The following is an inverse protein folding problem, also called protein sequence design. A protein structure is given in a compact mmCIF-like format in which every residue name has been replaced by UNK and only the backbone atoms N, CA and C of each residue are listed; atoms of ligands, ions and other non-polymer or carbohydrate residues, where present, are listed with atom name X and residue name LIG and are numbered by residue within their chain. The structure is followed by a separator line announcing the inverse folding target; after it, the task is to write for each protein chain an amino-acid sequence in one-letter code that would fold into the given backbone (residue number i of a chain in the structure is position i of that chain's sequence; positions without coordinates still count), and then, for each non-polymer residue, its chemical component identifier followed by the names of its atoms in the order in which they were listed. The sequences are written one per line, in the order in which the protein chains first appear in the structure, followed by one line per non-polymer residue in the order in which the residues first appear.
data_IF_634896816323
#
_entry.id   IF_634896816323
#
_cell.length_a   1.000
_cell.length_b   1.000
_cell.length_c   1.000
_cell.angle_alpha   90.00
_cell.angle_beta   90.00
_cell.angle_gamma   90.00
#
_symmetry.space_group_name_H-M   'P 1'
#
loop_
_entity.id
_entity.type
_entity.pdbx_description
1 polymer ?
#
# COMPACT_ATOMS: atom_id res chain seq x y z
N UNK A 1 -10.89 8.98 -39.98
CA UNK A 1 -10.22 9.25 -38.89
C UNK A 1 -9.74 7.72 -38.39
N UNK A 2 -8.65 7.39 -37.25
CA UNK A 2 -8.31 6.50 -37.01
C UNK A 2 -9.18 5.65 -35.77
N UNK A 3 -9.50 4.13 -36.24
CA UNK A 3 -9.96 3.77 -35.12
C UNK A 3 -9.02 3.01 -33.93
N UNK A 4 -9.78 2.46 -33.15
CA UNK A 4 -9.22 1.93 -31.79
C UNK A 4 -8.10 0.64 -32.38
N UNK A 5 -8.22 -0.38 -33.40
CA UNK A 5 -6.79 -0.85 -34.05
C UNK A 5 -5.98 -0.42 -34.81
N UNK A 6 -6.44 0.42 -35.33
CA UNK A 6 -5.12 1.65 -36.00
C UNK A 6 -4.26 2.36 -35.16
N UNK A 7 -5.16 2.55 -34.01
CA UNK A 7 -3.87 3.41 -33.04
C UNK A 7 -3.50 2.28 -32.05
N UNK A 8 -4.20 1.59 -31.60
CA UNK A 8 -3.13 -0.08 -31.11
C UNK A 8 -1.77 -0.25 -31.57
N UNK A 9 -2.40 -0.65 -33.39
CA UNK A 9 -1.21 -0.98 -33.91
C UNK A 9 -0.28 0.35 -33.83
N UNK A 10 -0.59 1.46 -34.11
CA UNK A 10 0.33 2.75 -34.45
C UNK A 10 1.44 2.54 -33.36
N UNK A 11 0.76 2.34 -32.37
CA UNK A 11 2.08 2.52 -30.65
C UNK A 11 2.34 1.11 -30.29
N UNK A 12 1.55 -0.38 -30.98
CA UNK A 12 2.38 -1.40 -30.94
C UNK A 12 4.13 -1.32 -30.82
N UNK A 13 4.59 -1.86 -29.98
CA UNK A 13 6.35 -1.87 -29.74
C UNK A 13 6.91 -0.51 -28.81
N UNK A 14 5.74 0.37 -28.97
CA UNK A 14 6.71 1.72 -28.52
C UNK A 14 5.89 2.12 -27.10
N UNK A 15 5.03 1.21 -26.33
CA UNK A 15 3.98 1.19 -24.85
C UNK A 15 3.99 -0.31 -24.65
N UNK A 16 4.21 -0.47 -23.57
CA UNK A 16 3.62 -1.69 -23.34
C UNK A 16 2.17 -1.87 -23.16
N UNK A 17 1.87 -3.10 -24.13
CA UNK A 17 0.60 -3.40 -24.82
C UNK A 17 -0.42 -2.83 -23.50
N UNK A 18 -0.41 -3.59 -22.37
CA UNK A 18 -1.58 -2.91 -20.76
C UNK A 18 -1.52 -1.80 -20.74
N UNK A 19 -0.12 -1.01 -20.75
CA UNK A 19 -0.43 0.34 -20.55
C UNK A 19 -1.48 1.11 -21.54
N UNK A 20 -0.91 0.77 -22.90
CA UNK A 20 -1.22 1.16 -24.43
C UNK A 20 -2.79 1.54 -24.61
N UNK A 21 -3.41 -0.01 -23.54
CA UNK A 21 -5.02 -0.14 -23.67
C UNK A 21 -5.76 0.71 -22.27
N UNK A 22 -4.82 0.64 -21.17
CA UNK A 22 -5.58 1.37 -19.77
C UNK A 22 -5.36 3.04 -20.34
N UNK A 23 -4.49 3.40 -21.07
CA UNK A 23 -4.72 5.13 -21.17
C UNK A 23 -5.71 5.40 -22.64
N UNK A 24 -6.02 4.21 -23.05
CA UNK A 24 -6.80 4.33 -24.45
C UNK A 24 -8.28 4.26 -24.21
N UNK A 25 -8.26 3.17 -23.33
CA UNK A 25 -9.58 2.49 -22.77
C UNK A 25 -10.34 3.97 -21.57
N UNK A 26 -9.28 4.20 -21.07
CA UNK A 26 -9.33 5.72 -20.25
C UNK A 26 -9.68 6.90 -21.09
N UNK A 27 -8.98 7.43 -21.97
CA UNK A 27 -9.45 8.53 -22.70
C UNK A 27 -10.67 8.77 -23.68
N UNK A 28 -11.17 7.25 -23.99
CA UNK A 28 -12.79 7.18 -24.16
C UNK A 28 -13.58 6.88 -22.86
N UNK A 29 -13.75 6.73 -21.79
CA UNK A 29 -14.19 6.97 -20.30
C UNK A 29 -14.89 5.51 -21.15
N UNK A 30 -13.95 4.03 -21.26
CA UNK A 30 -14.56 2.97 -21.59
C UNK A 30 -13.72 1.89 -21.12
N UNK A 31 -14.00 0.46 -20.43
CA UNK A 31 -13.59 -0.19 -19.91
C UNK A 31 -12.68 -0.98 -20.67
N UNK A 32 -11.71 -1.77 -20.63
CA UNK A 32 -10.63 -2.62 -21.23
C UNK A 32 -11.10 -3.27 -22.03
N UNK A 33 -12.25 -4.02 -21.28
CA UNK A 33 -12.68 -5.02 -22.99
C UNK A 33 -13.38 -4.52 -23.94
N UNK A 34 -14.11 -3.11 -23.44
CA UNK A 34 -14.41 -2.16 -24.62
C UNK A 34 -13.68 -2.22 -26.02
N UNK A 35 -11.92 -2.11 -25.86
CA UNK A 35 -11.38 -1.70 -26.88
C UNK A 35 -10.91 -3.54 -27.51
N UNK A 36 -11.18 -4.25 -26.63
CA UNK A 36 -11.43 -5.66 -27.65
C UNK A 36 -12.41 -5.98 -28.20
N UNK A 37 -13.70 -5.71 -28.12
CA UNK A 37 -14.94 -5.87 -28.71
C UNK A 37 -15.43 -4.95 -28.95
N UNK A 38 -15.05 -4.17 -29.79
CA UNK A 38 -15.26 -2.60 -30.61
C UNK A 38 -13.91 -2.36 -31.49
N UNK A 39 -13.06 -3.00 -32.16
CA UNK A 39 -12.22 -2.90 -32.35
C UNK A 39 -12.16 -1.41 -33.85
N UNK A 40 -13.47 -1.23 -34.05
CA UNK A 40 -13.73 -0.43 -35.14
C UNK A 40 -14.27 1.32 -34.89
N UNK A 41 -14.26 0.88 -33.20
CA UNK A 41 -14.49 2.25 -32.80
C UNK A 41 -13.95 3.35 -33.22
N UNK A 42 -14.17 4.63 -33.34
CA UNK A 42 -13.92 5.91 -33.25
C UNK A 42 -13.45 6.92 -32.49
N UNK A 43 -12.41 7.00 -31.97
CA UNK A 43 -12.52 8.40 -30.65
C UNK A 43 -13.12 9.76 -31.17
N UNK A 44 -13.68 10.06 -30.66
CA UNK A 44 -14.07 11.63 -30.70
C UNK A 44 -12.71 12.58 -30.81
N UNK A 45 -12.44 13.73 -31.31
CA UNK A 45 -11.66 14.46 -31.26
C UNK A 45 -10.93 14.81 -30.27
N UNK A 46 -11.69 15.03 -28.62
CA UNK A 46 -11.48 15.40 -27.40
C UNK A 46 -10.85 14.01 -26.87
N UNK A 47 -11.35 12.82 -26.95
CA UNK A 47 -11.06 11.63 -26.81
C UNK A 47 -9.35 11.56 -26.95
N UNK A 48 -9.13 12.07 -28.01
CA UNK A 48 -8.24 11.84 -28.89
C UNK A 48 -7.04 12.68 -28.57
N UNK A 49 -6.95 14.23 -28.24
CA UNK A 49 -6.55 15.03 -27.38
C UNK A 49 -6.02 14.61 -25.82
N UNK A 50 -7.35 13.60 -25.41
CA UNK A 50 -6.95 13.75 -23.52
C UNK A 50 -6.22 12.27 -23.85
N UNK A 51 -5.90 11.19 -24.89
CA UNK A 51 -5.40 9.83 -24.78
C UNK A 51 -4.01 11.01 -25.30
N UNK A 52 -3.65 11.96 -26.56
CA UNK A 52 -2.24 12.51 -26.53
C UNK A 52 -1.53 13.00 -25.48
N UNK A 53 -2.51 13.86 -24.74
CA UNK A 53 -2.32 14.34 -23.29
C UNK A 53 -1.64 13.16 -22.49
N UNK A 54 -2.33 12.03 -22.37
CA UNK A 54 -1.76 10.83 -21.47
C UNK A 54 -0.47 10.43 -21.91
N UNK A 55 0.11 9.80 -23.23
CA UNK A 55 1.00 9.21 -24.01
C UNK A 55 1.87 10.65 -23.61
N UNK A 56 1.77 11.95 -23.48
CA UNK A 56 2.69 12.96 -23.15
C UNK A 56 3.61 12.76 -21.80
N UNK A 57 2.79 12.64 -20.98
CA UNK A 57 3.11 12.27 -19.45
C UNK A 57 3.59 11.23 -19.67
N UNK A 58 2.86 9.49 -19.94
CA UNK A 58 3.46 8.76 -20.19
C UNK A 58 5.17 8.89 -20.59
N UNK A 59 5.62 9.29 -21.86
CA UNK A 59 7.07 9.55 -21.83
C UNK A 59 7.58 10.72 -20.92
N UNK A 60 7.25 11.45 -20.43
CA UNK A 60 8.09 11.80 -19.04
C UNK A 60 8.17 10.89 -18.34
N UNK A 61 7.47 9.49 -17.73
CA UNK A 61 8.07 8.78 -17.24
C UNK A 61 7.17 8.78 -16.21
N UNK A 62 5.78 9.55 -16.31
CA UNK A 62 4.45 9.09 -14.76
C UNK A 62 4.39 7.75 -15.31
N UNK A 63 4.15 7.13 -14.29
CA UNK A 63 3.17 5.76 -14.20
C UNK A 63 1.95 6.30 -14.72
N UNK A 64 1.31 4.80 -15.33
CA UNK A 64 -0.33 4.86 -15.99
C UNK A 64 -1.16 5.02 -14.24
N UNK A 65 -0.71 4.69 -13.13
CA UNK A 65 -1.84 5.28 -11.94
C UNK A 65 -1.71 6.25 -11.75
N UNK A 66 -0.18 6.99 -12.15
CA UNK A 66 -0.39 8.33 -11.80
C UNK A 66 -1.07 9.33 -12.73
N UNK A 67 -0.88 9.03 -13.82
CA UNK A 67 -1.75 9.58 -15.25
C UNK A 67 -3.05 9.57 -14.83
N UNK A 68 -3.37 8.02 -14.64
CA UNK A 68 -5.26 8.14 -14.76
C UNK A 68 -5.43 8.27 -12.99
N UNK A 69 -4.96 8.55 -12.33
CA UNK A 69 -5.32 8.66 -10.77
C UNK A 69 -6.02 7.66 -10.35
N UNK A 70 -5.72 6.47 -10.60
CA UNK A 70 -6.55 5.44 -9.75
C UNK A 70 -5.54 4.09 -10.42
N UNK A 71 -5.59 2.91 -9.27
CA UNK A 71 -4.81 1.74 -8.72
C UNK A 71 -5.34 0.57 -8.27
N UNK A 72 -5.26 -0.02 -9.49
CA UNK A 72 -6.13 -1.55 -8.19
C UNK A 72 -5.71 -2.13 -7.46
N UNK A 73 -5.60 -2.51 -6.02
CA UNK A 73 -5.44 -3.07 -4.86
C UNK A 73 -5.81 -4.30 -4.89
N UNK A 74 -5.57 -5.29 -4.36
CA UNK A 74 -6.63 -6.45 -3.86
C UNK A 74 -8.12 -6.42 -4.75
N UNK A 75 -8.22 -6.48 -5.67
CA UNK A 75 -9.78 -5.92 -6.00
C UNK A 75 -10.18 -4.94 -6.00
N UNK A 76 -9.61 -3.53 -5.49
CA UNK A 76 -10.31 -2.69 -5.25
C UNK A 76 -9.49 -1.51 -5.84
N UNK A 77 -10.56 -0.69 -6.46
CA UNK A 77 -10.01 0.63 -7.27
C UNK A 77 -9.72 1.97 -6.23
N UNK A 78 -8.46 2.41 -5.95
CA UNK A 78 -7.79 3.43 -5.16
C UNK A 78 -7.66 4.91 -5.98
N UNK A 79 -8.28 5.45 -5.77
CA UNK A 79 -7.48 6.57 -6.32
C UNK A 79 -6.39 7.19 -5.62
N UNK A 80 -5.19 7.59 -6.67
CA UNK A 80 -3.97 7.91 -5.95
C UNK A 80 -3.89 9.15 -6.24
N UNK A 81 -3.00 10.12 -5.82
CA UNK A 81 -1.76 11.23 -6.44
C UNK A 81 -0.39 11.11 -6.05
N UNK A 82 0.03 12.35 -6.32
CA UNK A 82 1.55 12.62 -6.22
C UNK A 82 1.89 12.32 -4.44
N UNK A 83 0.77 12.34 -3.74
CA UNK A 83 1.27 12.90 -2.57
C UNK A 83 1.18 11.04 -1.78
N UNK A 84 0.98 10.48 -2.19
CA UNK A 84 0.95 8.69 -1.85
C UNK A 84 1.94 7.65 -2.64
N UNK A 85 2.45 6.88 -2.08
CA UNK A 85 2.95 5.56 -2.63
C UNK A 85 1.65 4.93 -3.61
N UNK A 86 2.14 4.31 -4.66
CA UNK A 86 1.34 3.92 -5.68
C UNK A 86 1.43 2.37 -5.11
N UNK A 87 -0.01 1.63 -4.45
CA UNK A 87 -0.15 0.58 -4.17
C UNK A 87 0.48 -0.41 -5.11
N UNK A 88 1.60 -1.33 -4.31
CA UNK A 88 2.22 -2.54 -5.25
C UNK A 88 1.29 -3.85 -4.52
N UNK A 89 1.62 -4.62 -6.04
CA UNK A 89 0.93 -5.96 -5.68
C UNK A 89 1.89 -6.97 -4.50
N UNK A 90 3.15 -6.87 -4.26
CA UNK A 90 4.04 -7.27 -3.07
C UNK A 90 3.10 -7.30 -1.76
N UNK A 91 2.72 -6.24 -1.77
CA UNK A 91 1.91 -5.29 -0.52
C UNK A 91 0.76 -5.86 -0.13
N UNK A 92 0.40 -6.85 -1.08
CA UNK A 92 -0.84 -8.08 -0.95
C UNK A 92 -0.96 -9.29 0.06
N UNK A 93 0.43 -9.50 -0.11
CA UNK A 93 0.72 -10.27 1.28
C UNK A 93 0.43 -10.23 2.48
N UNK A 94 0.64 -8.75 2.71
CA UNK A 94 0.24 -8.43 4.26
C UNK A 94 -0.83 -8.69 4.58
N UNK A 95 -1.76 -7.48 3.46
CA UNK A 95 -3.48 -7.77 3.73
C UNK A 95 -3.77 -9.40 3.84
N UNK A 96 -3.46 -10.47 2.39
CA UNK A 96 -3.70 -11.59 3.07
C UNK A 96 -3.33 -12.62 4.10
N UNK A 97 -2.40 -12.15 5.07
CA UNK A 97 -1.93 -11.96 6.04
C UNK A 97 -2.70 -12.26 7.28
N UNK A 98 -2.86 -10.95 7.29
CA UNK A 98 -3.31 -9.85 8.17
C UNK A 98 -5.01 -11.31 8.68
N UNK A 99 -5.84 -10.83 7.04
CA UNK A 99 -7.09 -11.64 6.79
C UNK A 99 -6.90 -12.87 7.31
N UNK A 100 -5.81 -13.81 7.14
CA UNK A 100 -5.93 -14.98 7.72
C UNK A 100 -5.63 -15.54 9.36
N UNK A 101 -5.09 -14.07 9.88
CA UNK A 101 -4.91 -14.02 11.22
C UNK A 101 -6.34 -13.48 11.89
N UNK A 102 -7.41 -12.59 11.70
CA UNK A 102 -8.09 -12.09 11.73
C UNK A 102 -9.33 -13.25 11.91
N UNK A 103 -9.49 -14.13 10.62
CA UNK A 103 -10.24 -15.36 11.17
C UNK A 103 -10.23 -16.29 11.71
N UNK A 104 -8.81 -16.56 12.50
CA UNK A 104 -8.63 -17.37 13.35
C UNK A 104 -9.14 -16.61 14.70
N UNK A 105 -9.06 -15.49 14.81
CA UNK A 105 -9.77 -14.99 16.12
C UNK A 105 -11.45 -14.49 16.11
N UNK A 106 -11.97 -15.41 14.87
CA UNK A 106 -13.31 -14.86 15.24
C UNK A 106 -14.55 -14.37 16.11
N UNK A 107 -13.71 -14.67 17.48
CA UNK A 107 -14.82 -14.05 18.83
C UNK A 107 -13.84 -13.24 19.83
N UNK A 108 -12.60 -12.80 19.46
CA UNK A 108 -12.04 -11.68 19.73
C UNK A 108 -11.95 -10.35 19.50
N UNK A 109 -12.16 -9.35 20.73
CA UNK A 109 -11.98 -7.82 20.57
C UNK A 109 -10.92 -8.02 19.64
N UNK A 110 -10.82 -7.03 18.99
CA UNK A 110 -9.35 -7.17 17.94
C UNK A 110 -9.44 -5.05 17.64
N UNK A 111 -7.83 -4.99 17.58
CA UNK A 111 -7.58 -3.66 16.92
C UNK A 111 -6.50 -3.83 16.15
N UNK A 112 -7.04 -2.84 14.59
CA UNK A 112 -5.93 -2.87 13.76
C UNK A 112 -5.59 -1.56 13.60
N UNK A 113 -3.73 -1.11 13.73
CA UNK A 113 -3.46 -0.49 13.53
C UNK A 113 -2.42 -0.02 12.44
N UNK A 114 -2.57 0.62 11.17
CA UNK A 114 -2.05 0.56 10.13
C UNK A 114 -1.16 2.18 10.09
N UNK A 115 0.07 1.61 9.94
CA UNK A 115 1.32 2.70 10.43
C UNK A 115 1.82 3.40 8.74
N UNK A 116 2.15 4.55 7.83
CA UNK A 116 1.91 4.87 7.14
C UNK A 116 1.34 4.69 5.86
N UNK A 117 -0.07 4.90 6.29
CA UNK A 117 -0.81 4.41 5.48
C UNK A 117 -0.97 4.62 4.00
N UNK A 118 -0.51 5.94 3.71
CA UNK A 118 -0.22 6.26 2.56
C UNK A 118 -1.81 6.69 1.84
N UNK A 119 -2.31 5.89 0.98
CA UNK A 119 -3.41 6.06 0.41
C UNK A 119 -4.88 4.95 0.97
N UNK A 120 -4.31 4.74 2.26
CA UNK A 120 -5.17 3.72 2.61
C UNK A 120 -5.43 2.04 2.34
N UNK A 121 -4.83 1.16 1.56
CA UNK A 121 -4.74 0.48 0.84
C UNK A 121 -5.08 -0.83 1.38
N UNK A 122 -4.05 -0.59 2.48
CA UNK A 122 -3.62 -1.70 3.09
C UNK A 122 -5.54 -2.09 4.41
N UNK A 123 -5.60 -1.34 4.96
CA UNK A 123 -6.58 -1.09 5.76
C UNK A 123 -7.44 -1.01 5.49
N UNK A 124 -8.31 -1.02 4.59
CA UNK A 124 -9.27 -0.83 3.89
C UNK A 124 -9.35 -1.97 2.86
N UNK A 125 -8.17 -2.67 2.28
CA UNK A 125 -8.57 -3.73 1.88
C UNK A 125 -9.27 -5.06 2.36
N UNK A 126 -8.59 -4.85 3.95
CA UNK A 126 -8.76 -5.74 5.37
C UNK A 126 -10.51 -5.37 5.80
N UNK A 127 -9.94 -4.50 5.83
CA UNK A 127 -11.68 -4.34 6.62
C UNK A 127 -13.20 -5.06 5.24
N UNK A 128 -12.19 -4.51 3.64
CA UNK A 128 -13.56 -5.11 2.66
C UNK A 128 -13.87 -6.71 2.72
N UNK A 129 -12.76 -7.39 3.18
CA UNK A 129 -12.55 -8.78 2.80
C UNK A 129 -12.45 -9.90 4.31
N UNK A 130 -13.04 -9.07 5.34
CA UNK A 130 -13.73 -10.14 6.65
C UNK A 130 -14.96 -9.76 6.66
N UNK A 131 -15.49 -10.42 7.70
CA UNK A 131 -17.03 -10.27 8.02
C UNK A 131 -17.38 -9.66 9.33
N UNK A 132 -16.46 -9.41 9.71
CA UNK A 132 -16.35 -8.68 11.35
C UNK A 132 -16.09 -7.31 11.22
N UNK A 133 -16.83 -6.13 11.84
CA UNK A 133 -16.19 -4.63 11.60
C UNK A 133 -15.56 -5.13 13.07
N UNK A 134 -13.90 -4.14 12.76
CA UNK A 134 -12.83 -4.32 13.29
C UNK A 134 -12.75 -2.87 14.01
N UNK A 135 -12.05 -2.38 14.76
CA UNK A 135 -11.61 -1.51 15.43
C UNK A 135 -10.44 -0.79 14.30
N UNK A 136 -10.35 -0.15 13.66
CA UNK A 136 -9.24 0.29 12.92
C UNK A 136 -8.73 2.25 12.52
N UNK A 137 -7.54 1.88 13.63
CA UNK A 137 -6.77 3.44 12.89
C UNK A 137 -5.62 3.12 11.91
N UNK A 138 -6.12 4.28 11.16
CA UNK A 138 -4.56 4.68 10.04
C UNK A 138 -3.91 5.94 10.79
N UNK A 139 -2.65 5.45 10.72
CA UNK A 139 -1.48 6.97 10.81
C UNK A 139 -0.92 7.03 9.82
N UNK A 140 -0.69 8.21 9.77
CA UNK A 140 0.16 8.92 8.39
C UNK A 140 0.85 10.05 8.62
N UNK A 141 2.17 10.79 8.58
CA UNK A 141 2.82 11.52 9.13
C UNK A 141 2.51 12.84 8.02
N UNK A 142 1.69 12.69 6.58
CA UNK A 142 1.68 13.30 6.06
C UNK A 142 0.12 13.89 5.70
N UNK A 143 -0.46 14.94 6.12
CA UNK A 143 -1.85 15.40 5.66
C UNK A 143 -2.21 15.16 4.49
N UNK A 144 -1.39 15.21 3.47
CA UNK A 144 -1.98 15.16 2.35
C UNK A 144 -2.06 13.60 1.74
N UNK A 145 -1.71 12.82 2.54
CA UNK A 145 -1.95 11.26 2.56
C UNK A 145 -3.04 10.68 3.46
N UNK A 146 -3.14 11.42 4.27
CA UNK A 146 -4.65 10.87 5.34
C UNK A 146 -5.90 11.47 4.37
N UNK A 147 -5.38 12.79 3.60
CA UNK A 147 -6.74 13.28 2.65
C UNK A 147 -7.32 12.20 1.54
N UNK A 148 -5.92 11.54 1.18
CA UNK A 148 -6.02 10.43 0.05
C UNK A 148 -7.11 9.43 0.56
N UNK A 149 -6.29 8.92 1.95
CA UNK A 149 -6.85 8.34 2.81
C UNK A 149 -8.19 8.09 2.97
N UNK A 150 -8.46 9.12 3.07
CA UNK A 150 -9.68 9.37 3.74
C UNK A 150 -10.70 9.36 3.11
N UNK A 151 -10.59 9.87 1.87
CA UNK A 151 -11.57 9.63 0.34
C UNK A 151 -11.57 8.25 0.08
N UNK A 152 -10.17 7.72 -0.08
CA UNK A 152 -10.66 6.08 -0.34
C UNK A 152 -11.53 5.40 0.53
N UNK A 153 -11.30 5.80 1.44
CA UNK A 153 -12.48 5.16 2.43
C UNK A 153 -13.89 5.30 2.65
N UNK A 154 -14.17 6.56 2.44
CA UNK A 154 -15.40 6.88 1.91
C UNK A 154 -15.67 6.34 0.28
N UNK A 155 -15.13 6.27 -0.75
CA UNK A 155 -14.98 5.65 -1.83
C UNK A 155 -15.56 4.08 -1.35
N UNK A 156 -15.05 3.55 -0.80
CA UNK A 156 -15.39 1.68 -0.38
C UNK A 156 -16.25 1.95 1.14
N UNK A 157 -16.54 2.65 1.58
CA UNK A 157 -17.68 2.99 2.45
C UNK A 157 -16.82 2.29 3.73
N UNK A 158 -15.74 2.29 4.26
CA UNK A 158 -15.36 1.85 5.45
C UNK A 158 -15.31 3.10 6.84
N UNK A 159 -15.00 2.49 7.73
CA UNK A 159 -14.92 3.18 8.49
C UNK A 159 -13.46 3.28 9.50
N UNK A 160 -12.84 4.02 9.14
CA UNK A 160 -11.40 4.22 10.05
C UNK A 160 -10.96 5.60 10.70
N UNK A 161 -10.45 5.33 12.22
CA UNK A 161 -10.17 6.76 12.60
C UNK A 161 -8.50 6.70 12.10
N UNK A 162 -8.53 8.25 11.44
CA UNK A 162 -7.15 8.25 11.24
C UNK A 162 -6.40 9.59 11.74
N UNK A 163 -5.38 9.34 12.34
CA UNK A 163 -4.74 9.96 12.99
C UNK A 163 -3.01 10.46 12.12
N UNK A 164 -2.90 12.18 12.65
CA UNK A 164 -1.77 12.35 11.56
C UNK A 164 -0.53 12.40 12.84
N UNK A 165 0.42 11.92 12.70
CA UNK A 165 1.50 11.97 13.50
C UNK A 165 3.06 11.25 13.37
N UNK A 166 3.63 10.82 14.09
CA UNK A 166 5.07 9.87 13.78
C UNK A 166 5.12 8.76 14.28
N UNK A 167 4.54 7.72 13.35
CA UNK A 167 4.65 6.28 14.28
C UNK A 167 3.50 6.49 14.61
N UNK A 168 3.43 5.61 16.21
CA UNK A 168 2.64 5.13 17.02
C UNK A 168 2.58 6.00 17.92
N UNK A 169 3.36 7.50 17.56
CA UNK A 169 3.08 8.95 18.50
C UNK A 169 1.49 9.41 19.13
N UNK A 170 0.71 9.57 17.80
CA UNK A 170 -0.60 9.53 17.80
C UNK A 170 -1.28 8.85 18.48
N UNK A 171 -0.91 7.77 18.80
CA UNK A 171 -2.24 6.46 19.51
C UNK A 171 -2.05 6.76 20.88
N UNK A 172 -3.52 6.79 21.64
CA UNK A 172 -3.44 6.13 22.93
C UNK A 172 -3.30 5.24 23.60
N UNK A 173 -2.47 4.69 23.89
CA UNK A 173 -2.31 3.69 24.61
C UNK A 173 -3.11 3.31 25.75
N UNK A 174 -3.64 4.15 26.49
CA UNK A 174 -4.78 3.59 26.97
C UNK A 174 -6.27 3.02 26.30
N UNK A 175 -6.20 3.16 24.92
CA UNK A 175 -7.67 2.63 24.40
C UNK A 175 -7.58 1.41 24.07
N UNK A 176 -6.29 0.51 23.98
CA UNK A 176 -6.00 -0.81 24.21
C UNK A 176 -6.34 -2.19 24.90
N UNK A 177 -6.64 -1.39 26.45
CA UNK A 177 -7.27 -2.65 27.37
C UNK A 177 -8.36 -2.87 26.73
N UNK A 178 -9.07 -2.61 26.50
CA UNK A 178 -10.68 -2.97 25.68
C UNK A 178 -10.69 -4.44 24.49
N UNK A 179 -9.06 -4.41 24.51
CA UNK A 179 -8.61 -5.83 23.03
C UNK A 179 -8.15 -6.49 23.36
N UNK A 180 -8.57 -7.67 22.95
CA UNK A 180 -7.71 -8.53 23.70
C UNK A 180 -6.25 -9.26 22.45
N UNK A 181 -6.73 -8.71 21.07
CA UNK A 181 -5.41 -8.62 19.80
C UNK A 181 -4.97 -7.61 19.11
N UNK A 182 -3.85 -7.02 19.37
CA UNK A 182 -3.30 -6.02 18.27
C UNK A 182 -2.74 -6.35 17.38
N UNK A 183 -3.24 -5.73 15.96
CA UNK A 183 -2.74 -6.28 14.74
C UNK A 183 -1.78 -4.83 14.21
N UNK A 184 -0.59 -4.79 14.00
CA UNK A 184 0.01 -3.47 13.78
C UNK A 184 0.62 -3.92 12.15
N UNK A 185 0.27 -3.37 11.27
CA UNK A 185 0.61 -3.38 9.47
C UNK A 185 1.28 -2.03 9.28
N UNK A 186 2.43 -2.09 8.73
CA UNK A 186 3.64 -1.06 8.34
C UNK A 186 4.27 -1.57 6.65
N UNK A 187 3.83 -0.88 5.66
CA UNK A 187 5.19 -0.55 4.68
C UNK A 187 5.39 0.84 4.70
N UNK A 188 6.52 0.61 5.23
CA UNK A 188 7.42 2.39 5.81
C UNK A 188 8.74 1.98 4.18
N UNK A 189 8.73 3.40 4.03
CA UNK A 189 9.89 3.51 3.62
C UNK A 189 11.18 3.09 3.85
N UNK A 190 11.82 2.19 2.47
CA UNK A 190 13.14 1.38 2.58
C UNK A 190 14.13 1.55 1.63
N UNK A 191 13.67 2.66 0.36
CA UNK A 191 14.42 2.81 0.11
C UNK A 191 15.69 3.21 0.15
N UNK A 192 16.91 3.47 0.14
CA UNK A 192 18.01 4.03 -0.18
C UNK A 192 17.41 5.64 -1.19
N UNK A 193 18.68 6.67 -0.73
CA UNK A 193 18.68 7.59 -1.84
C UNK A 193 19.21 7.09 -3.18
N UNK A 194 19.81 5.98 -3.55
CA UNK A 194 20.84 5.70 -4.46
C UNK A 194 19.39 4.62 -5.68
N UNK A 195 18.95 3.74 -4.76
CA UNK A 195 17.99 3.11 -5.01
C UNK A 195 16.83 3.87 -5.77
N UNK A 196 16.48 5.27 -5.10
CA UNK A 196 15.20 6.06 -5.92
C UNK A 196 15.55 6.55 -7.02
N UNK A 197 16.75 7.11 -7.09
CA UNK A 197 17.45 7.75 -8.46
C UNK A 197 17.56 6.74 -9.63
N UNK A 198 17.73 5.36 -9.61
CA UNK A 198 17.65 4.66 -10.41
C UNK A 198 16.51 4.05 -11.04
N UNK A 199 15.31 4.86 -10.72
CA UNK A 199 13.91 4.46 -11.41
C UNK A 199 13.13 5.87 -11.84
N UNK A 200 13.33 6.38 -13.06
CA UNK A 200 12.41 7.76 -13.54
C UNK A 200 11.08 7.33 -12.68
N UNK A 201 10.16 6.09 -12.67
CA UNK A 201 8.69 6.58 -12.75
C UNK A 201 8.38 6.28 -11.28
N UNK A 202 9.31 5.74 -10.06
CA UNK A 202 9.29 6.02 -8.86
C UNK A 202 9.63 7.87 -8.15
N UNK A 203 10.99 8.41 -9.39
CA UNK A 203 10.82 9.30 -8.91
C UNK A 203 9.66 10.89 -8.71
N UNK A 204 9.00 10.45 -9.60
CA UNK A 204 7.40 10.58 -9.77
C UNK A 204 6.42 10.78 -8.30
N UNK A 205 6.79 9.53 -7.52
CA UNK A 205 5.90 9.57 -6.04
C UNK A 205 6.65 9.74 -5.16
N UNK A 206 6.21 10.65 -4.31
CA UNK A 206 6.53 11.46 -2.89
C UNK A 206 8.01 10.29 -2.09
N UNK A 207 8.79 11.09 -2.37
CA UNK A 207 10.13 10.80 -1.71
C UNK A 207 9.85 10.32 -0.44
N UNK A 208 9.25 10.79 0.68
CA UNK A 208 8.71 10.35 1.94
C UNK A 208 8.18 9.31 2.00
N UNK A 209 7.76 8.37 0.92
CA UNK A 209 6.93 7.07 0.87
C UNK A 209 8.08 6.37 0.20
N UNK A 210 9.12 6.78 -0.26
CA UNK A 210 10.44 5.54 -0.89
C UNK A 210 11.12 5.56 0.30
N UNK A 211 11.90 6.96 0.66
CA UNK A 211 13.64 6.50 0.76
C UNK A 211 13.79 6.71 2.27
N UNK A 212 13.94 5.88 2.64
CA UNK A 212 14.45 5.45 4.39
C UNK A 212 15.83 6.82 4.56
N UNK A 213 16.06 6.86 5.83
CA UNK A 213 17.07 7.04 5.88
C UNK A 213 18.65 6.55 5.59
N UNK A 214 20.09 7.12 5.47
CA UNK A 214 21.15 6.30 4.68
C UNK A 214 21.93 5.39 5.80
N UNK A 215 21.30 4.98 7.28
CA UNK A 215 21.42 3.70 8.62
C UNK A 215 20.85 2.52 8.04
N UNK A 216 20.78 1.80 6.80
CA UNK A 216 20.38 0.98 6.02
C UNK A 216 18.84 0.84 5.63
N UNK A 217 18.40 1.90 6.26
CA UNK A 217 16.90 1.92 5.53
C UNK A 217 16.08 1.28 6.60
N UNK A 218 16.41 0.93 7.61
CA UNK A 218 15.41 0.58 9.41
C UNK A 218 15.16 1.50 10.23
N UNK A 219 15.83 2.58 10.11
CA UNK A 219 15.37 3.51 11.24
C UNK A 219 14.36 3.96 11.47
N UNK A 220 13.26 3.62 10.45
CA UNK A 220 11.93 3.77 10.91
C UNK A 220 10.91 2.82 12.01
N UNK A 221 11.61 1.62 11.40
CA UNK A 221 11.11 0.50 11.93
C UNK A 221 11.53 0.06 13.02
N UNK A 222 13.34 0.74 13.49
CA UNK A 222 13.72 0.91 14.64
C UNK A 222 12.88 1.81 15.94
N UNK A 223 12.49 2.81 15.49
CA UNK A 223 11.56 3.66 16.04
C UNK A 223 10.38 3.07 16.61
N UNK A 224 9.61 2.30 15.33
CA UNK A 224 8.32 1.60 15.44
C UNK A 224 8.38 0.71 16.79
N UNK A 225 9.55 -0.13 16.64
CA UNK A 225 9.71 -1.21 17.42
C UNK A 225 9.53 -0.79 19.00
N UNK A 226 10.93 0.30 19.62
CA UNK A 226 10.47 1.27 20.34
C UNK A 226 9.46 1.74 20.95
N UNK A 227 8.45 1.99 20.27
CA UNK A 227 7.60 2.68 20.48
C UNK A 227 6.50 1.60 20.81
N UNK A 228 6.42 0.54 20.23
CA UNK A 228 5.43 -0.93 21.06
C UNK A 228 5.85 -0.98 22.36
N UNK A 229 7.31 -1.48 22.55
CA UNK A 229 7.80 -1.57 24.25
C UNK A 229 6.58 -1.18 25.26
N UNK A 230 6.85 -0.23 25.09
CA UNK A 230 5.38 0.61 26.08
C UNK A 230 3.68 -0.36 25.93
N UNK A 231 3.36 -0.69 25.04
CA UNK A 231 2.24 -1.43 24.72
C UNK A 231 2.01 -2.92 25.52
N UNK A 232 3.68 -3.17 25.30
CA UNK A 232 3.13 -4.78 25.55
C UNK A 232 3.11 -5.07 27.41
N UNK A 233 4.20 -3.66 27.97
CA UNK A 233 3.99 -3.53 29.35
C UNK A 233 2.37 -3.87 29.95
N UNK A 234 1.72 -2.50 29.49
CA UNK A 234 0.37 -2.45 29.82
C UNK A 234 -1.09 -3.29 29.18
N UNK A 235 -0.21 -4.59 28.88
CA UNK A 235 -1.59 -5.09 28.18
C UNK A 235 -0.98 -6.34 28.35
N UNK A 236 -2.33 -7.50 28.19
CA UNK A 236 -2.71 -8.84 28.07
C UNK A 236 -3.03 -8.90 26.51
N UNK A 237 -3.24 -8.25 25.94
CA UNK A 237 -3.18 -8.54 24.54
C UNK A 237 -1.96 -9.25 23.44
N UNK A 238 -2.54 -9.94 22.66
CA UNK A 238 -1.77 -10.81 21.82
C UNK A 238 -1.36 -9.64 20.88
N UNK A 239 -0.06 -9.71 20.44
CA UNK A 239 0.17 -9.18 19.41
C UNK A 239 0.75 -9.64 18.42
N UNK A 240 0.46 -9.08 16.83
CA UNK A 240 0.93 -9.17 15.45
C UNK A 240 1.34 -7.97 14.88
N UNK A 241 2.67 -7.95 14.45
CA UNK A 241 2.95 -7.31 13.65
C UNK A 241 3.30 -7.69 12.30
N UNK A 242 2.81 -6.91 10.93
CA UNK A 242 3.70 -7.21 9.89
C UNK A 242 4.35 -5.42 8.93
N UNK A 243 5.23 -6.08 8.75
CA UNK A 243 6.07 -5.02 8.41
C UNK A 243 7.12 -5.44 6.66
N UNK A 244 6.65 -4.74 5.91
CA UNK A 244 7.12 -4.98 4.30
C UNK A 244 8.74 -4.41 4.10
N UNK A 245 9.20 -5.41 4.05
CA UNK A 245 10.92 -4.96 3.47
C UNK A 245 11.88 -5.26 2.64
N UNK A 246 12.89 -4.80 2.10
CA UNK A 246 13.46 -5.15 0.91
C UNK A 246 14.24 -6.55 1.40
N UNK A 247 14.19 -7.41 1.04
CA UNK A 247 14.81 -8.51 1.39
C UNK A 247 16.23 -8.19 1.48
N UNK A 248 17.03 -7.45 1.45
CA UNK A 248 18.79 -7.14 1.68
C UNK A 248 18.69 -7.11 3.11
N UNK A 249 17.18 -6.52 3.58
CA UNK A 249 17.12 -6.01 5.14
C UNK A 249 16.91 -7.32 6.41
N UNK A 250 16.66 -8.36 5.58
CA UNK A 250 16.10 -9.82 6.51
C UNK A 250 17.09 -9.33 8.04
N UNK A 251 18.70 -10.31 7.34
CA UNK A 251 19.50 -10.19 8.75
C UNK A 251 19.27 -9.25 9.96
N UNK A 252 19.36 -7.65 9.41
CA UNK A 252 19.53 -6.41 10.24
C UNK A 252 17.75 -6.27 10.35
N UNK A 253 17.00 -6.33 10.60
CA UNK A 253 15.17 -6.63 10.59
C UNK A 253 15.40 -7.13 11.97
N UNK A 254 15.75 -9.30 11.71
CA UNK A 254 15.76 -9.72 12.57
C UNK A 254 16.89 -9.60 14.06
N UNK A 255 17.56 -8.91 13.47
CA UNK A 255 18.25 -8.24 15.21
C UNK A 255 17.80 -7.23 15.62
N UNK A 256 17.38 -6.80 15.37
CA UNK A 256 16.33 -5.21 15.47
C UNK A 256 14.74 -6.00 16.55
N UNK A 257 14.44 -6.64 15.34
CA UNK A 257 13.13 -7.47 15.71
C UNK A 257 13.48 -8.12 17.63
N UNK A 258 14.43 -9.15 17.24
CA UNK A 258 15.62 -9.74 18.69
C UNK A 258 15.86 -8.82 19.98
N UNK A 259 16.55 -7.67 19.25
CA UNK A 259 16.75 -6.96 20.19
C UNK A 259 15.46 -5.93 21.36
N UNK A 260 14.49 -5.74 20.42
CA UNK A 260 13.67 -4.81 21.34
C UNK A 260 12.01 -5.63 21.72
N UNK A 261 11.94 -7.16 21.16
CA UNK A 261 11.22 -8.02 21.07
C UNK A 261 11.60 -9.48 21.23
N UNK A 262 12.07 -9.91 22.28
CA UNK A 262 13.27 -11.66 22.51
C UNK A 262 12.54 -12.06 22.55
N UNK A 263 10.93 -12.05 22.92
CA UNK A 263 9.96 -13.39 22.69
C UNK A 263 9.11 -13.73 21.78
N UNK A 264 9.56 -12.54 20.73
CA UNK A 264 8.96 -12.69 19.52
C UNK A 264 9.08 -13.96 18.90
N UNK A 265 7.45 -14.51 18.21
CA UNK A 265 8.51 -15.42 17.19
C UNK A 265 8.14 -14.86 15.87
N UNK A 266 9.21 -14.66 14.92
CA UNK A 266 9.30 -13.88 13.75
C UNK A 266 9.23 -15.02 12.61
N UNK A 267 8.10 -14.95 11.80
CA UNK A 267 7.88 -15.49 10.37
C UNK A 267 8.34 -14.45 9.33
N UNK A 268 9.16 -15.32 8.10
CA UNK A 268 9.21 -14.68 6.80
C UNK A 268 8.75 -15.06 5.59
N UNK A 269 7.56 -14.30 5.26
CA UNK A 269 7.44 -14.76 3.69
C UNK A 269 7.56 -13.96 2.87
N UNK A 270 7.77 -14.94 1.57
CA UNK A 270 8.18 -14.88 0.12
C UNK A 270 7.10 -13.84 -0.48
N UNK A 271 6.99 -13.05 -1.57
CA UNK A 271 5.95 -12.64 -2.62
C UNK A 271 6.42 -13.65 -3.75
N UNK A 272 5.12 -13.17 -4.55
CA UNK A 272 5.30 -13.90 -5.94
C UNK A 272 5.98 -13.94 -6.71
N UNK A 273 7.41 -13.72 -6.28
CA UNK A 273 8.42 -13.73 -6.87
C UNK A 273 9.56 -14.44 -6.31
N UNK A 274 8.90 -14.81 -5.17
CA UNK A 274 10.22 -15.87 -4.32
C UNK A 274 10.78 -15.17 -3.39
N UNK A 275 10.85 -13.66 -3.58
CA UNK A 275 11.72 -12.89 -2.47
C UNK A 275 11.22 -12.24 -1.13
N UNK A 276 11.77 -12.41 -0.12
CA UNK A 276 11.80 -12.72 1.19
C UNK A 276 11.01 -11.26 0.86
N UNK A 277 9.81 -10.40 1.37
CA UNK A 277 9.18 -9.60 1.63
C UNK A 277 8.20 -9.18 2.88
N UNK A 278 7.76 -10.26 3.25
CA UNK A 278 6.94 -9.63 4.68
C UNK A 278 7.19 -10.47 6.20
N UNK A 279 7.90 -9.37 7.04
CA UNK A 279 8.17 -9.82 8.48
C UNK A 279 6.47 -9.84 9.25
N UNK A 280 6.23 -11.36 9.62
CA UNK A 280 5.20 -11.46 10.39
C UNK A 280 6.27 -11.99 11.77
N UNK A 281 5.27 -10.98 13.19
CA UNK A 281 6.16 -10.97 14.45
C UNK A 281 4.76 -11.34 15.46
N UNK A 282 4.99 -12.15 15.80
CA UNK A 282 3.45 -12.79 17.00
C UNK A 282 4.47 -12.98 18.29
N UNK A 283 3.62 -12.00 19.15
CA UNK A 283 3.56 -12.23 20.88
C UNK A 283 2.01 -13.19 21.35
N UNK A 284 1.97 -13.96 21.53
CA UNK A 284 0.98 -14.39 22.07
C UNK A 284 1.00 -14.35 23.68
N UNK A 285 0.18 -13.80 24.46
CA UNK A 285 -0.11 -13.54 25.64
C UNK A 285 -1.17 -14.76 25.47
N UNK A 286 -0.91 -15.88 27.10
CA UNK A 286 -1.49 -16.63 27.23
C UNK A 286 -2.93 -16.52 27.99
#
# INVERSE_FOLDING_TARGET
MLNLSNIQKKYSGKIAATDLDLLLAASINQPRVFLLTHPEYRPSILSRIKFAYYLYLYKKGYSVAAILKHKEFFGLDFYVNKHVLIPRPDTEIMVETVIKKIKNYEKSNLILIDIGTGSGCIPISIIKNINNNIKTIAIDISRQALRVAKKNAKIHNVNINFLHGDLLSPFNNLSIYQFNNLIITANLPYLTNNQFISEPSIQKEPQLALVADNTNGLSLYEKLLLQIQPLLLITNCSLLICLEIDPSQIKAIKSLINRYLPQAKITIKKDLSGLDRLVEIEMIKS
#
